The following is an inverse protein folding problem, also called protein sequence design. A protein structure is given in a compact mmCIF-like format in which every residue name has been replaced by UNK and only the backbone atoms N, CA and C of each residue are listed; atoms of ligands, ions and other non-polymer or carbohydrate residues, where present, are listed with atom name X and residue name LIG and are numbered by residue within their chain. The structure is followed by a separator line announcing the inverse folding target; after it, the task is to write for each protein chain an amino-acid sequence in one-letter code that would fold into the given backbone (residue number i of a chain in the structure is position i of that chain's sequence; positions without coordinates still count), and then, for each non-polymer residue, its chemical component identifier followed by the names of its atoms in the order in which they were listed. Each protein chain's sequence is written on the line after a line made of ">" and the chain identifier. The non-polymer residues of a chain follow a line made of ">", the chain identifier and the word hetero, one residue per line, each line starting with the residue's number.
data_IF_836092816111
#
_entry.id   IF_836092816111
#
_cell.length_a   1.000
_cell.length_b   1.000
_cell.length_c   1.000
_cell.angle_alpha   90.00
_cell.angle_beta   90.00
_cell.angle_gamma   90.00
#
_symmetry.space_group_name_H-M   'P 1'
#
loop_
_entity.id
_entity.type
_entity.pdbx_description
1 polymer ?
#
# COMPACT_ATOMS: atom_id res chain seq x y z
N UNK A 1 44.08 0.32 2.43
CA UNK A 1 44.78 1.84 2.65
C UNK A 1 43.56 2.86 2.02
N UNK A 2 43.62 3.79 2.55
CA UNK A 2 42.58 4.84 2.06
C UNK A 2 43.52 5.39 1.12
N UNK A 3 42.87 5.53 0.04
CA UNK A 3 43.14 6.79 -1.38
C UNK A 3 41.99 7.74 -1.38
N UNK A 4 41.82 8.80 -1.84
CA UNK A 4 41.08 10.09 -1.89
C UNK A 4 39.59 9.46 -1.19
N UNK A 5 39.63 9.23 -0.20
CA UNK A 5 38.94 8.55 0.73
C UNK A 5 37.44 6.76 0.75
N UNK A 6 38.58 6.88 0.00
CA UNK A 6 38.15 5.01 -0.61
C UNK A 6 38.87 4.37 0.39
N UNK A 7 38.61 2.88 0.75
CA UNK A 7 39.14 2.13 0.91
C UNK A 7 39.40 1.16 0.05
N UNK A 8 41.00 1.16 -0.43
CA UNK A 8 41.42 -0.04 -1.24
C UNK A 8 41.76 -1.65 -0.67
N UNK A 9 41.12 -2.29 -0.84
CA UNK A 9 41.56 -3.62 -0.82
C UNK A 9 42.93 -4.31 -1.62
N UNK A 10 43.73 -4.69 -1.22
CA UNK A 10 44.78 -5.23 -1.89
C UNK A 10 44.70 -6.74 -1.69
N UNK A 11 44.04 -7.07 -2.76
CA UNK A 11 43.89 -8.65 -2.37
C UNK A 11 45.24 -9.72 -2.10
N UNK A 12 46.49 -9.42 -2.55
CA UNK A 12 47.22 -10.05 -2.33
C UNK A 12 48.06 -10.69 -1.02
N UNK A 13 47.02 -9.17 -0.07
CA UNK A 13 47.28 -9.27 1.26
C UNK A 13 46.58 -9.88 2.18
N UNK A 14 45.41 -10.39 1.39
CA UNK A 14 44.54 -11.18 1.87
C UNK A 14 45.01 -12.64 2.17
N UNK A 15 44.20 -13.76 3.49
CA UNK A 15 44.27 -15.12 3.26
C UNK A 15 43.41 -15.47 2.54
N UNK A 16 43.83 -16.81 2.10
CA UNK A 16 43.42 -17.95 1.14
C UNK A 16 41.50 -17.85 1.01
N UNK A 17 41.30 -18.00 2.44
CA UNK A 17 39.78 -17.88 2.73
C UNK A 17 39.16 -16.26 2.74
N UNK A 18 39.79 -15.45 3.09
CA UNK A 18 39.30 -14.06 2.82
C UNK A 18 39.26 -13.90 1.15
N UNK A 19 40.25 -14.19 1.02
CA UNK A 19 40.15 -14.28 -1.25
C UNK A 19 39.07 -14.63 -1.63
N UNK A 20 39.02 -16.02 -1.26
CA UNK A 20 37.57 -16.98 -1.89
C UNK A 20 36.38 -16.43 -1.38
N UNK A 21 35.76 -16.24 0.03
CA UNK A 21 34.66 -15.29 -0.21
C UNK A 21 34.50 -14.11 -0.79
N UNK A 22 35.48 -12.87 -0.88
CA UNK A 22 35.69 -11.48 -1.65
C UNK A 22 35.55 -12.17 -3.47
N UNK A 23 36.05 -13.20 -3.82
CA UNK A 23 35.63 -13.59 -5.05
C UNK A 23 34.49 -14.37 -5.42
N UNK A 24 33.60 -14.95 -4.38
CA UNK A 24 32.15 -15.68 -4.14
C UNK A 24 31.53 -14.28 -4.41
N UNK A 25 31.79 -13.68 -3.33
CA UNK A 25 30.68 -12.23 -3.55
C UNK A 25 30.57 -10.86 -4.44
N UNK A 26 31.97 -11.52 -5.57
CA UNK A 26 32.35 -10.79 -6.58
C UNK A 26 31.27 -11.53 -7.71
N UNK A 27 31.55 -12.73 -7.99
CA UNK A 27 31.34 -13.51 -8.60
C UNK A 27 29.76 -13.84 -8.95
N UNK A 28 28.80 -13.88 -7.87
CA UNK A 28 28.24 -13.51 -7.63
C UNK A 28 26.92 -12.50 -8.88
N UNK A 29 27.48 -11.28 -8.49
CA UNK A 29 27.15 -9.98 -9.28
C UNK A 29 27.78 -9.80 -10.86
N UNK A 30 28.60 -10.54 -11.03
CA UNK A 30 29.53 -10.11 -12.53
C UNK A 30 29.76 -11.37 -13.41
N UNK A 31 28.53 -11.54 -14.05
CA UNK A 31 28.69 -11.93 -15.64
C UNK A 31 29.21 -10.70 -16.48
N UNK A 32 30.27 -10.68 -16.89
CA UNK A 32 31.38 -10.00 -17.83
C UNK A 32 31.63 -8.29 -17.28
N UNK A 33 32.57 -8.30 -16.29
CA UNK A 33 33.13 -6.60 -16.42
C UNK A 33 34.27 -6.59 -17.25
N UNK A 34 34.44 -5.37 -17.65
CA UNK A 34 35.44 -4.79 -18.58
C UNK A 34 36.94 -5.05 -17.83
N UNK A 35 38.14 -5.92 -17.77
CA UNK A 35 39.19 -5.44 -17.40
C UNK A 35 39.79 -4.02 -17.19
N UNK A 36 39.82 -3.57 -15.98
CA UNK A 36 40.29 -1.74 -15.28
C UNK A 36 39.06 -1.34 -14.88
N UNK A 37 38.14 -2.22 -14.68
CA UNK A 37 36.78 -0.94 -13.64
C UNK A 37 37.31 -0.74 -12.32
N UNK A 38 36.81 0.06 -11.47
CA UNK A 38 37.09 -0.58 -10.05
C UNK A 38 35.52 -0.41 -9.36
N UNK A 39 35.48 -1.94 -8.87
CA UNK A 39 34.42 -2.15 -8.12
C UNK A 39 34.07 -1.44 -6.84
N UNK A 40 33.14 -0.89 -6.55
CA UNK A 40 32.63 0.08 -5.47
C UNK A 40 31.91 -0.71 -4.38
N UNK A 41 32.53 -1.25 -3.87
CA UNK A 41 31.79 -2.25 -1.85
C UNK A 41 30.78 -0.95 -1.51
N UNK A 42 29.93 -0.42 -1.83
CA UNK A 42 29.42 0.27 -1.02
C UNK A 42 28.59 -0.34 0.46
N UNK A 43 28.68 0.29 1.64
CA UNK A 43 28.57 -0.20 2.70
C UNK A 43 27.13 0.22 3.42
N UNK A 44 26.22 0.85 2.32
CA UNK A 44 24.67 1.32 2.28
C UNK A 44 24.25 -0.10 3.02
N UNK A 45 24.73 -0.61 4.43
CA UNK A 45 24.12 -1.25 5.35
C UNK A 45 22.74 -0.14 5.10
N UNK A 46 21.45 -0.51 4.78
CA UNK A 46 19.94 -0.52 4.75
C UNK A 46 19.89 -1.41 6.08
N UNK A 47 19.95 -0.95 7.64
CA UNK A 47 19.62 -1.84 8.43
C UNK A 47 18.38 -1.51 8.55
N UNK A 48 17.75 -2.43 7.98
CA UNK A 48 16.63 -2.46 7.75
C UNK A 48 15.61 -2.41 9.01
N UNK A 49 16.43 -3.29 10.17
CA UNK A 49 16.05 -3.09 11.41
C UNK A 49 15.27 -1.58 12.02
N UNK A 50 16.34 -0.81 11.58
CA UNK A 50 16.68 0.59 12.01
C UNK A 50 15.70 1.24 11.61
N UNK A 51 15.48 1.17 9.68
CA UNK A 51 14.10 1.54 9.40
C UNK A 51 13.27 1.46 9.83
N UNK A 52 12.39 0.32 9.96
CA UNK A 52 11.70 -0.35 10.03
C UNK A 52 11.22 0.66 11.79
N UNK A 53 12.15 0.28 12.69
CA UNK A 53 12.21 0.64 14.48
C UNK A 53 11.70 2.35 14.51
N UNK A 54 12.25 2.99 13.02
CA UNK A 54 12.63 4.60 13.00
C UNK A 54 10.73 5.07 12.22
N UNK A 55 10.32 3.70 11.32
CA UNK A 55 8.93 4.28 10.72
C UNK A 55 7.94 4.18 11.79
N UNK A 56 7.98 2.42 12.36
CA UNK A 56 6.93 2.54 13.44
C UNK A 56 6.86 2.93 14.70
N UNK A 57 7.84 3.92 15.10
CA UNK A 57 8.27 4.77 16.07
C UNK A 57 7.37 6.86 15.66
N UNK A 58 6.94 6.54 14.32
CA UNK A 58 6.29 7.94 14.09
C UNK A 58 5.42 8.27 14.52
N UNK A 59 4.63 9.25 14.89
CA UNK A 59 3.58 9.70 15.95
C UNK A 59 2.61 9.27 15.24
N UNK A 60 2.46 9.79 13.87
CA UNK A 60 1.35 8.68 13.57
C UNK A 60 0.84 7.39 12.98
N UNK A 61 2.48 6.44 12.89
CA UNK A 61 2.12 5.25 12.77
C UNK A 61 1.35 5.10 14.67
N UNK A 62 2.43 5.29 15.17
CA UNK A 62 2.02 4.54 16.23
C UNK A 62 0.82 5.09 17.09
N UNK A 63 -0.01 5.99 16.37
CA UNK A 63 -1.24 6.39 16.97
C UNK A 63 -2.81 5.75 16.37
N UNK A 64 -2.10 5.26 14.88
CA UNK A 64 -2.98 4.49 14.43
C UNK A 64 -2.93 3.11 14.89
N UNK A 65 -1.79 2.12 15.19
CA UNK A 65 -1.35 1.53 15.56
C UNK A 65 -2.47 1.12 17.07
N UNK A 66 -2.29 2.08 17.82
CA UNK A 66 -2.54 1.90 19.18
C UNK A 66 -4.26 2.25 19.40
N UNK A 67 -4.81 3.41 17.91
CA UNK A 67 -5.87 2.87 17.95
C UNK A 67 -6.42 1.74 17.80
N UNK A 68 -6.46 1.08 16.70
CA UNK A 68 -6.79 -0.15 16.22
C UNK A 68 -6.73 -1.35 17.15
N UNK A 69 -5.47 -1.59 17.98
CA UNK A 69 -4.98 -2.31 18.96
C UNK A 69 -6.13 -2.88 19.93
N UNK A 70 -6.72 -4.26 19.84
CA UNK A 70 -7.53 -4.86 20.39
C UNK A 70 -9.13 -4.54 19.56
N UNK A 71 -9.11 -3.45 18.71
CA UNK A 71 -10.66 -3.18 17.66
C UNK A 71 -10.25 -4.24 16.06
N UNK A 72 -9.21 -4.31 16.27
CA UNK A 72 -9.28 -4.93 14.83
C UNK A 72 -8.54 -6.73 15.16
N UNK A 73 -8.61 -7.58 14.05
CA UNK A 73 -7.96 -9.12 14.70
C UNK A 73 -6.71 -8.58 14.59
N UNK A 74 -5.80 -9.70 15.58
CA UNK A 74 -5.09 -9.48 15.80
C UNK A 74 -3.41 -9.61 14.77
N UNK A 75 -3.64 -10.17 13.45
CA UNK A 75 -3.32 -10.83 12.35
C UNK A 75 -3.54 -9.76 11.14
N UNK A 76 -4.59 -8.95 11.25
CA UNK A 76 -4.75 -7.41 10.48
C UNK A 76 -3.99 -6.47 11.29
N UNK A 77 -4.06 -6.61 12.62
CA UNK A 77 -2.96 -5.28 13.16
C UNK A 77 -1.50 -5.79 12.86
N UNK A 78 -1.45 -6.85 12.34
CA UNK A 78 0.11 -7.06 11.76
C UNK A 78 0.52 -6.71 10.55
N UNK A 79 -0.55 -6.70 10.03
CA UNK A 79 -0.75 -6.43 8.27
C UNK A 79 -0.59 -4.92 8.31
N UNK A 80 -1.65 -4.52 9.21
CA UNK A 80 -1.46 -2.83 9.12
C UNK A 80 -0.10 -2.44 9.51
N UNK A 81 0.32 -2.79 10.52
CA UNK A 81 1.60 -2.32 10.45
C UNK A 81 2.84 -2.63 9.40
N UNK A 82 2.55 -3.38 9.09
CA UNK A 82 3.49 -3.89 7.32
C UNK A 82 3.17 -2.74 6.39
N UNK A 83 1.59 -2.34 5.90
CA UNK A 83 1.00 -1.57 5.09
C UNK A 83 2.15 -0.29 5.62
N UNK A 84 1.58 0.08 7.29
CA UNK A 84 1.75 1.60 7.39
C UNK A 84 3.80 2.06 7.03
N UNK A 85 4.39 0.82 7.14
CA UNK A 85 5.61 0.54 6.80
C UNK A 85 5.79 1.22 5.11
N UNK A 86 4.95 0.16 4.02
CA UNK A 86 4.96 1.06 2.80
C UNK A 86 4.51 2.08 2.87
N UNK A 87 3.22 2.62 3.51
CA UNK A 87 2.96 3.88 3.10
C UNK A 87 3.78 4.99 2.92
N UNK A 88 4.80 4.92 4.29
CA UNK A 88 5.89 5.45 4.62
C UNK A 88 7.19 5.44 3.64
N UNK A 89 7.79 4.51 3.05
CA UNK A 89 8.78 4.36 2.51
C UNK A 89 7.75 4.68 0.96
N UNK A 90 6.86 4.93 0.43
CA UNK A 90 6.24 5.72 -0.79
C UNK A 90 5.91 6.85 -1.00
N UNK A 91 5.86 7.25 0.60
CA UNK A 91 5.89 9.10 0.70
C UNK A 91 7.31 9.54 0.41
N UNK A 92 7.70 9.09 1.22
CA UNK A 92 9.62 9.41 1.92
C UNK A 92 10.70 9.59 0.19
N UNK A 93 9.88 8.40 -0.73
CA UNK A 93 11.11 8.16 -1.85
C UNK A 93 10.28 8.58 -2.60
N UNK A 94 9.05 9.60 -2.96
CA UNK A 94 8.52 9.95 -3.77
C UNK A 94 7.67 9.12 -4.76
N UNK A 95 6.89 8.01 -4.64
CA UNK A 95 6.43 7.22 -5.36
C UNK A 95 7.72 5.74 -6.20
N UNK A 96 8.57 6.07 -5.17
CA UNK A 96 9.49 4.29 -5.90
C UNK A 96 8.70 3.30 -5.46
N UNK A 97 9.07 2.02 -6.46
CA UNK A 97 8.55 0.86 -6.36
C UNK A 97 8.63 0.24 -5.08
N UNK A 98 7.28 0.02 -4.22
CA UNK A 98 7.14 -1.06 -3.34
C UNK A 98 6.04 -2.31 -3.30
N UNK A 99 6.09 -2.28 -4.79
CA UNK A 99 5.20 -3.76 -5.18
C UNK A 99 5.98 -4.76 -4.77
N UNK A 100 7.41 -5.37 -4.52
CA UNK A 100 7.96 -6.25 -3.91
C UNK A 100 7.36 -6.36 -2.73
N UNK A 101 7.50 -5.45 -1.90
CA UNK A 101 7.21 -5.44 -0.49
C UNK A 101 5.23 -5.76 -0.19
N UNK A 102 4.30 -5.11 -1.33
CA UNK A 102 3.19 -5.16 -1.75
C UNK A 102 2.67 -6.75 -1.42
N UNK A 103 3.68 -7.47 -2.88
CA UNK A 103 3.77 -8.81 -3.20
C UNK A 103 4.16 -9.74 -2.23
N UNK A 104 5.02 -9.21 -1.25
CA UNK A 104 5.29 -10.60 0.21
C UNK A 104 4.18 -10.10 1.34
N UNK A 105 3.32 -9.24 1.17
CA UNK A 105 2.16 -9.56 2.68
C UNK A 105 1.27 -10.11 1.41
N UNK A 106 1.00 -9.80 0.30
CA UNK A 106 -0.30 -10.53 -0.51
C UNK A 106 0.50 -12.50 -0.22
N UNK A 107 1.53 -12.32 -0.69
CA UNK A 107 1.99 -13.92 -0.59
C UNK A 107 1.83 -14.82 0.72
N UNK A 108 2.05 -13.81 1.49
CA UNK A 108 1.99 -14.34 2.96
C UNK A 108 0.46 -14.27 4.07
N UNK A 109 -0.61 -13.47 3.40
CA UNK A 109 -1.75 -13.17 3.76
C UNK A 109 -2.78 -13.23 2.95
N UNK A 110 -2.60 -13.32 1.37
CA UNK A 110 -3.92 -13.75 0.62
C UNK A 110 -4.45 -12.24 0.51
N UNK A 111 -5.83 -12.53 -0.69
CA UNK A 111 -6.28 -11.70 -0.41
C UNK A 111 -6.40 -10.19 0.72
N UNK A 112 -6.96 -10.90 1.83
CA UNK A 112 -7.42 -10.31 2.92
C UNK A 112 -6.15 -8.98 3.06
N UNK A 113 -4.90 -9.32 3.27
CA UNK A 113 -3.30 -8.89 2.97
C UNK A 113 -3.03 -7.69 2.12
N UNK A 114 -3.56 -8.06 0.82
CA UNK A 114 -2.94 -7.03 -0.21
C UNK A 114 -4.81 -6.18 -0.01
N UNK A 115 -5.93 -6.32 0.14
CA UNK A 115 -6.37 -5.04 0.76
C UNK A 115 -6.79 -4.55 1.84
N UNK A 116 -6.21 -5.01 2.98
CA UNK A 116 -5.33 -3.92 3.94
C UNK A 116 -4.53 -3.03 3.36
N UNK A 117 -3.60 -3.59 2.78
CA UNK A 117 -2.20 -2.78 2.59
C UNK A 117 -2.86 -1.78 1.53
N UNK A 118 -3.64 -1.98 0.58
CA UNK A 118 -4.68 -1.07 -0.23
C UNK A 118 -5.48 0.05 0.38
N UNK A 119 -6.37 -0.27 1.29
CA UNK A 119 -6.57 0.75 1.96
C UNK A 119 -6.08 1.13 3.02
N UNK A 120 -5.22 0.85 3.78
CA UNK A 120 -4.25 1.94 4.41
C UNK A 120 -3.61 2.65 3.09
N UNK A 121 -2.91 2.30 2.68
CA UNK A 121 -2.20 3.11 1.65
C UNK A 121 -3.16 4.18 1.00
N UNK A 122 -4.42 4.04 0.65
CA UNK A 122 -5.29 5.07 0.62
C UNK A 122 -6.14 5.49 1.68
N UNK A 123 -5.87 5.64 2.78
CA UNK A 123 -6.37 6.71 3.62
C UNK A 123 -7.31 5.99 5.02
N UNK A 124 -7.37 5.14 4.16
CA UNK A 124 -8.91 4.24 5.30
C UNK A 124 -9.03 4.17 7.11
N UNK A 125 -7.53 3.81 7.29
CA UNK A 125 -7.16 3.67 8.22
C UNK A 125 -7.29 4.78 9.55
N UNK A 126 -6.82 5.73 8.69
CA UNK A 126 -6.99 7.15 9.22
C UNK A 126 -8.05 7.83 9.21
N UNK A 127 -9.07 8.23 8.84
CA UNK A 127 -10.13 8.33 8.41
C UNK A 127 -11.64 7.60 7.92
N UNK A 128 -11.79 6.60 7.12
CA UNK A 128 -13.12 5.96 7.35
C UNK A 128 -13.18 5.15 8.34
N UNK A 129 -12.31 4.51 8.40
CA UNK A 129 -12.61 3.32 9.65
C UNK A 129 -12.49 3.71 11.24
N UNK A 130 -11.69 5.13 11.49
CA UNK A 130 -11.64 6.12 12.56
C UNK A 130 -13.14 6.49 12.47
N UNK A 131 -13.64 7.10 11.63
CA UNK A 131 -15.39 7.66 11.77
C UNK A 131 -15.90 6.92 11.68
N UNK A 132 -16.07 5.22 11.34
CA UNK A 132 -16.85 4.23 11.52
C UNK A 132 -17.14 4.22 13.03
N UNK A 133 -15.75 4.13 13.65
CA UNK A 133 -15.81 3.24 14.91
C UNK A 133 -16.35 4.87 15.80
N UNK A 134 -16.20 5.68 15.71
CA UNK A 134 -16.24 6.92 16.60
C UNK A 134 -17.92 6.95 16.16
N UNK A 135 -18.49 7.14 15.42
CA UNK A 135 -19.76 6.58 15.32
C UNK A 135 -20.77 5.35 15.82
N UNK A 136 -19.75 4.75 15.61
CA UNK A 136 -20.58 3.47 16.57
C UNK A 136 -20.44 3.42 18.11
N UNK A 137 -19.37 4.22 18.54
CA UNK A 137 -19.19 5.03 20.21
C UNK A 137 -20.79 5.84 20.03
N UNK A 138 -21.06 6.44 19.79
CA UNK A 138 -22.15 7.71 19.59
C UNK A 138 -23.73 6.70 20.09
N UNK A 139 -23.82 5.45 19.24
CA UNK A 139 -24.50 5.00 19.26
C UNK A 139 -25.12 3.52 20.42
N UNK A 140 -23.74 2.99 20.73
CA UNK A 140 -23.33 2.22 21.57
C UNK A 140 -22.88 1.94 23.00
N UNK A 141 -22.85 1.85 24.16
CA UNK A 141 -22.89 2.23 25.40
C UNK A 141 -21.43 1.42 25.77
N UNK A 142 -21.17 0.39 25.10
CA UNK A 142 -20.37 -0.50 26.04
C UNK A 142 -19.38 -1.16 24.86
N UNK A 143 -18.26 -1.31 25.41
CA UNK A 143 -16.60 -1.52 24.35
C UNK A 143 -17.27 -2.87 23.24
N UNK A 144 -17.34 -3.78 24.40
CA UNK A 144 -17.78 -4.91 23.46
C UNK A 144 -18.48 -5.73 22.44
N UNK A 145 -19.71 -4.07 22.60
CA UNK A 145 -20.55 -3.78 21.36
C UNK A 145 -20.65 -3.14 20.06
N UNK A 146 -19.83 -1.93 20.61
CA UNK A 146 -19.10 -1.16 19.81
C UNK A 146 -18.11 -1.72 18.81
N UNK A 147 -17.26 -2.54 19.52
CA UNK A 147 -16.46 -3.35 18.62
C UNK A 147 -16.94 -4.73 17.96
N UNK A 148 -18.12 -5.26 18.38
CA UNK A 148 -18.73 -6.38 17.42
C UNK A 148 -19.21 -5.98 16.39
N UNK A 149 -19.99 -4.44 16.94
CA UNK A 149 -20.48 -3.95 15.94
C UNK A 149 -19.61 -3.16 14.48
N UNK A 150 -18.64 -3.27 14.90
CA UNK A 150 -17.45 -2.22 14.13
C UNK A 150 -16.11 -3.45 13.03
N UNK A 151 -16.75 -4.73 13.83
CA UNK A 151 -15.79 -5.61 13.04
C UNK A 151 -16.86 -6.75 11.93
N UNK A 152 -18.44 -6.78 12.24
CA UNK A 152 -19.38 -6.76 11.84
C UNK A 152 -19.20 -5.87 10.22
N UNK A 153 -19.10 -4.57 10.44
CA UNK A 153 -18.98 -3.69 8.98
C UNK A 153 -17.38 -3.86 8.64
N UNK A 154 -16.42 -3.63 9.36
CA UNK A 154 -15.53 -4.27 8.73
C UNK A 154 -14.40 -5.16 8.18
N UNK A 155 -14.66 -6.33 8.72
CA UNK A 155 -14.41 -7.57 8.07
C UNK A 155 -14.76 -7.77 6.53
N UNK A 156 -16.04 -7.77 6.62
CA UNK A 156 -16.59 -7.50 5.01
C UNK A 156 -15.96 -6.26 4.39
N UNK A 157 -15.95 -5.34 4.41
CA UNK A 157 -14.89 -4.20 4.21
C UNK A 157 -14.06 -4.84 3.86
N UNK A 158 -13.21 -4.96 4.34
CA UNK A 158 -11.80 -5.80 3.91
C UNK A 158 -11.72 -6.51 3.19
N UNK A 159 -12.25 -7.73 3.29
CA UNK A 159 -12.45 -8.60 2.63
C UNK A 159 -13.18 -8.96 0.98
N UNK A 160 -14.10 -7.66 0.96
CA UNK A 160 -14.67 -7.38 -0.30
C UNK A 160 -14.65 -6.47 -0.78
N UNK A 161 -14.08 -5.67 -0.24
CA UNK A 161 -14.08 -4.03 -0.57
C UNK A 161 -15.35 -3.30 -1.39
N UNK A 162 -16.14 -3.42 -0.89
CA UNK A 162 -18.03 -3.23 -1.28
C UNK A 162 -18.17 -1.78 -2.05
N UNK A 163 -17.61 -1.01 -1.44
CA UNK A 163 -17.06 0.62 -1.94
C UNK A 163 -16.11 1.02 -2.03
N UNK A 164 -15.17 0.19 -2.69
CA UNK A 164 -13.70 0.77 -3.09
C UNK A 164 -13.29 -0.11 -4.22
N UNK A 165 -12.60 0.60 -4.83
CA UNK A 165 -11.56 0.07 -6.53
C UNK A 165 -10.65 0.47 -6.86
N UNK A 166 -9.71 -0.82 -7.03
CA UNK A 166 -8.45 -0.16 -6.89
C UNK A 166 -7.52 -0.59 -8.08
N UNK A 167 -7.49 0.22 -9.05
CA UNK A 167 -7.10 0.17 -10.13
C UNK A 167 -5.75 -0.61 -10.29
N UNK A 168 -5.64 -1.38 -10.74
CA UNK A 168 -3.84 -2.03 -10.67
C UNK A 168 -3.57 -2.21 -12.29
N UNK A 169 -2.27 -1.73 -12.97
CA UNK A 169 -1.58 -2.26 -13.94
C UNK A 169 -2.12 -2.60 -15.39
N UNK A 170 -2.41 -4.28 -15.08
CA UNK A 170 -3.44 -5.21 -15.52
C UNK A 170 -4.64 -4.61 -15.92
N UNK A 171 -5.05 -3.92 -15.19
CA UNK A 171 -6.82 -4.01 -15.25
C UNK A 171 -7.46 -3.17 -16.35
N UNK A 172 -8.10 -3.70 -17.25
CA UNK A 172 -8.72 -2.79 -18.43
C UNK A 172 -10.49 -2.04 -18.02
N UNK A 173 -10.06 -1.21 -18.80
CA UNK A 173 -11.02 0.25 -18.29
C UNK A 173 -12.82 -0.67 -18.00
N UNK A 174 -13.52 -1.21 -18.62
CA UNK A 174 -14.76 -2.37 -18.73
C UNK A 174 -14.25 -3.14 -17.18
N UNK A 175 -12.57 -3.56 -17.00
CA UNK A 175 -13.01 -3.84 -16.09
C UNK A 175 -13.38 -3.38 -14.42
N UNK A 176 -12.96 -1.76 -14.55
CA UNK A 176 -13.04 -1.02 -13.62
C UNK A 176 -14.81 -0.96 -13.93
N UNK A 177 -15.30 -0.50 -14.90
CA UNK A 177 -16.66 -0.04 -14.93
C UNK A 177 -18.15 -0.98 -14.16
N UNK A 178 -17.36 -2.32 -14.74
CA UNK A 178 -18.09 -4.12 -14.15
C UNK A 178 -18.33 -3.86 -12.91
N UNK A 179 -16.77 -3.55 -11.96
CA UNK A 179 -16.86 -3.49 -11.06
C UNK A 179 -17.71 -2.86 -10.31
N UNK A 180 -17.60 -1.00 -10.57
CA UNK A 180 -18.74 -0.05 -10.17
C UNK A 180 -19.83 -0.58 -10.68
N UNK A 181 -20.26 -0.77 -12.01
CA UNK A 181 -21.96 -1.21 -11.94
C UNK A 181 -21.98 -2.60 -10.85
N UNK A 182 -21.50 -3.47 -10.92
CA UNK A 182 -21.81 -4.76 -10.32
C UNK A 182 -22.26 -3.96 -8.51
N UNK A 183 -21.52 -2.80 -7.99
CA UNK A 183 -21.88 -2.89 -6.44
C UNK A 183 -22.97 -1.95 -6.29
N UNK A 184 -23.37 -1.17 -7.64
CA UNK A 184 -24.40 0.05 -7.73
C UNK A 184 -25.93 -1.33 -7.73
N UNK A 185 -25.60 -2.24 -7.90
CA UNK A 185 -26.70 -3.02 -8.17
C UNK A 185 -26.79 -3.73 -6.98
N UNK A 186 -25.67 -4.06 -6.14
CA UNK A 186 -26.47 -4.07 -4.66
C UNK A 186 -26.53 -3.48 -3.95
N UNK A 187 -27.40 -2.13 -4.17
CA UNK A 187 -27.34 -0.58 -3.71
C UNK A 187 -26.71 -0.09 -3.16
N UNK A 188 -25.30 0.01 -3.41
CA UNK A 188 -23.78 0.59 -2.55
C UNK A 188 -23.94 1.86 -3.81
N UNK A 189 -24.78 2.81 -3.56
CA UNK A 189 -24.60 4.58 -4.63
C UNK A 189 -23.56 5.17 -4.20
N UNK A 190 -22.16 4.87 -3.26
CA UNK A 190 -20.98 5.43 -3.04
C UNK A 190 -20.08 4.22 -3.37
N UNK A 191 -18.83 4.76 -3.89
CA UNK A 191 -17.69 3.95 -4.77
C UNK A 191 -16.65 5.07 -4.65
N UNK A 192 -15.39 4.72 -3.93
CA UNK A 192 -14.43 5.52 -4.35
C UNK A 192 -13.29 4.71 -5.25
N UNK A 193 -12.71 4.73 -6.01
CA UNK A 193 -12.11 4.61 -6.96
C UNK A 193 -10.36 5.05 -7.01
N UNK A 194 -9.44 4.77 -6.83
CA UNK A 194 -8.08 4.42 -6.47
C UNK A 194 -7.45 4.08 -7.53
N UNK A 195 -6.47 4.93 -8.51
CA UNK A 195 -5.50 4.49 -9.46
C UNK A 195 -3.90 5.22 -8.74
N UNK A 196 -2.94 4.40 -8.97
CA UNK A 196 -1.43 4.79 -8.49
C UNK A 196 -0.90 4.41 -10.17
N UNK A 197 -0.09 5.98 -10.47
CA UNK A 197 0.73 5.55 -11.50
C UNK A 197 0.11 6.02 -12.84
N UNK A 198 0.66 7.11 -13.54
CA UNK A 198 0.13 8.00 -15.15
C UNK A 198 -0.74 7.07 -15.75
N UNK A 199 -0.98 5.69 -16.06
CA UNK A 199 -1.33 4.89 -16.80
C UNK A 199 -3.05 4.55 -16.08
N UNK A 200 -2.97 4.20 -14.72
CA UNK A 200 -4.10 3.94 -13.83
C UNK A 200 -4.94 5.24 -13.84
N UNK A 201 -4.45 6.19 -13.40
CA UNK A 201 -4.81 7.77 -13.38
C UNK A 201 -5.55 8.03 -14.79
N UNK A 202 -5.04 7.81 -15.87
CA UNK A 202 -5.50 8.08 -16.86
C UNK A 202 -7.06 7.56 -17.36
N UNK A 203 -6.70 5.91 -16.75
CA UNK A 203 -8.06 4.94 -17.02
C UNK A 203 -9.23 5.05 -16.30
N UNK A 204 -8.79 5.32 -14.75
CA UNK A 204 -9.68 5.66 -13.80
C UNK A 204 -10.38 7.27 -14.30
N UNK A 205 -9.99 8.24 -14.91
CA UNK A 205 -10.47 9.04 -15.46
C UNK A 205 -11.37 9.04 -16.62
N UNK A 206 -10.94 8.86 -17.47
CA UNK A 206 -11.84 7.98 -18.53
C UNK A 206 -12.49 7.11 -18.45
N UNK A 207 -12.90 6.18 -17.21
CA UNK A 207 -14.26 4.85 -17.00
C UNK A 207 -14.57 6.72 -16.59
N UNK A 208 -14.70 7.30 -15.68
CA UNK A 208 -15.83 8.08 -14.91
C UNK A 208 -16.26 9.04 -16.05
N UNK A 209 -15.91 9.57 -17.12
CA UNK A 209 -15.93 10.23 -18.16
C UNK A 209 -17.34 9.42 -19.15
N UNK A 210 -16.72 8.03 -19.42
CA UNK A 210 -17.47 7.28 -19.49
C UNK A 210 -18.83 7.04 -18.63
N UNK A 211 -19.09 6.74 -17.53
CA UNK A 211 -20.18 6.82 -16.52
C UNK A 211 -21.27 7.79 -16.38
N UNK A 212 -20.32 9.11 -16.97
CA UNK A 212 -20.94 10.21 -16.41
C UNK A 212 -22.24 10.62 -17.82
N UNK A 213 -21.46 9.96 -19.19
CA UNK A 213 -22.69 9.59 -20.14
C UNK A 213 -23.81 8.86 -19.66
N UNK A 214 -24.26 8.11 -18.91
CA UNK A 214 -25.23 7.42 -18.50
C UNK A 214 -25.46 7.33 -17.50
N UNK A 215 -24.89 7.67 -16.10
CA UNK A 215 -25.52 7.57 -14.82
C UNK A 215 -25.12 9.59 -14.46
N UNK A 216 -26.17 10.10 -13.42
CA UNK A 216 -25.94 10.93 -12.74
C UNK A 216 -24.96 10.64 -11.65
N UNK A 217 -24.01 11.21 -11.93
CA UNK A 217 -22.65 11.17 -10.71
C UNK A 217 -22.71 12.51 -9.63
N UNK A 218 -22.27 12.50 -8.42
CA UNK A 218 -21.42 13.80 -8.02
C UNK A 218 -20.21 13.22 -7.68
N UNK A 219 -19.14 13.57 -7.64
CA UNK A 219 -17.90 13.55 -7.59
C UNK A 219 -17.13 14.55 -7.10
N UNK A 220 -16.13 14.08 -6.51
CA UNK A 220 -14.95 14.87 -5.44
C UNK A 220 -13.49 13.74 -6.43
N UNK A 221 -12.98 14.68 -6.62
CA UNK A 221 -11.49 13.76 -7.45
C UNK A 221 -10.35 14.73 -6.81
N UNK A 222 -9.43 13.71 -6.22
CA UNK A 222 -7.63 14.47 -5.89
C UNK A 222 -6.89 13.62 -6.39
N UNK A 223 -6.04 14.54 -7.24
CA UNK A 223 -5.24 14.14 -8.26
C UNK A 223 -3.94 14.73 -8.26
N UNK A 224 -3.00 13.97 -7.10
CA UNK A 224 -1.81 14.62 -7.24
C UNK A 224 -0.56 13.80 -7.51
N UNK A 225 0.10 14.03 -7.47
CA UNK A 225 1.43 13.20 -7.99
C UNK A 225 1.42 11.85 -8.74
N UNK A 226 0.46 11.39 -9.63
CA UNK A 226 0.24 10.53 -10.01
C UNK A 226 -1.00 9.43 -9.41
N UNK A 227 -0.94 9.93 -8.29
CA UNK A 227 -2.34 8.92 -7.51
C UNK A 227 -3.52 10.04 -7.59
N UNK A 228 -4.67 8.95 -7.87
CA UNK A 228 -5.86 9.83 -8.31
C UNK A 228 -6.62 9.09 -7.27
N UNK A 229 -7.49 9.51 -6.09
CA UNK A 229 -9.03 9.26 -5.72
C UNK A 229 -9.73 9.71 -6.12
N UNK A 230 -11.09 9.25 -6.76
CA UNK A 230 -12.45 9.78 -7.15
C UNK A 230 -13.33 9.25 -6.03
N UNK A 231 -14.09 9.75 -5.49
CA UNK A 231 -15.49 9.38 -4.50
C UNK A 231 -16.13 9.64 -5.36
N UNK A 232 -17.20 8.95 -5.73
CA UNK A 232 -18.67 9.43 -6.80
C UNK A 232 -19.89 8.47 -5.90
N UNK A 233 -20.65 9.58 -6.23
CA UNK A 233 -21.84 9.15 -5.04
C UNK A 233 -22.98 9.06 -6.66
N UNK A 234 -23.83 8.11 -6.97
CA UNK A 234 -24.61 8.13 -7.49
C UNK A 234 -25.78 8.30 -7.20
N UNK A 235 -26.67 9.12 -7.91
CA UNK A 235 -28.38 8.96 -7.76
C UNK A 235 -28.78 7.60 -7.49
N UNK A 236 -29.82 7.11 -6.75
CA UNK A 236 -30.60 6.68 -6.64
C UNK A 236 -31.60 6.18 -8.30
N UNK A 237 -31.33 5.35 -8.40
CA UNK A 237 -32.66 4.77 -9.94
C UNK A 237 -33.73 4.72 -8.85
N UNK A 238 -34.91 5.71 -9.23
CA UNK A 238 -35.89 5.94 -9.02
C UNK A 238 -36.55 4.61 -9.70
N UNK A 239 -37.04 3.44 -8.61
CA UNK A 239 -37.42 2.11 -9.12
C UNK A 239 -38.58 2.11 -9.54
N UNK A 240 -39.12 2.26 -10.90
CA UNK A 240 -40.10 1.43 -11.49
C UNK A 240 -41.01 0.23 -10.79
#
# INVERSE_FOLDING_TARGET
>A
MEQDGKKVINPEKLSQDKLNMLLALLNSRTQELPKGETIVLTTKDNNWAEDIKRKDSAPDVREILEFYKDKIPAADLIILRQAMYIKKVFLERRNQDVRNMKRDIRDKYGKRGANITNLCTAGYYEKDFNEMYEELSKIYITEDKIKAKFLSLYDPYVDDLPCSVFVSIGMKEEDIEKQIVTRLKYGIDYIKVHGIGSSNVKRVKKVISVLEKTMSIEKNIIDDNNVITAELTFAKRQED
#
